data_IF_703462318737
#
_entry.id   IF_703462318737
#
_cell.length_a   1.000
_cell.length_b   1.000
_cell.length_c   1.000
_cell.angle_alpha   90.00
_cell.angle_beta   90.00
_cell.angle_gamma   90.00
#
_symmetry.space_group_name_H-M   'P 1'
#
loop_
_entity.id
_entity.type
_entity.pdbx_description
1 polymer ?
#
# COMPACT_ATOMS: atom_id res chain seq x y z
N UNK A 1 23.42 15.36 -27.19
CA UNK A 1 22.44 14.79 -26.41
C UNK A 1 21.32 13.96 -27.83
N UNK A 2 21.20 12.71 -27.69
CA UNK A 2 20.65 11.55 -28.94
C UNK A 2 19.03 11.97 -28.47
N UNK A 3 18.56 12.09 -29.61
CA UNK A 3 16.82 12.07 -29.53
C UNK A 3 16.60 10.77 -29.02
N UNK A 4 16.70 9.55 -29.23
CA UNK A 4 16.54 8.39 -28.31
C UNK A 4 16.65 8.58 -26.56
N UNK A 5 17.46 9.24 -26.36
CA UNK A 5 17.49 9.68 -24.59
C UNK A 5 16.68 10.61 -24.35
N UNK A 6 16.20 11.48 -25.32
CA UNK A 6 14.74 12.86 -24.75
C UNK A 6 13.82 12.39 -25.07
N UNK A 7 13.28 10.67 -25.59
CA UNK A 7 11.84 9.96 -26.05
C UNK A 7 12.06 9.00 -25.21
N UNK A 8 13.22 8.41 -23.98
CA UNK A 8 13.18 7.61 -23.28
C UNK A 8 13.37 8.14 -21.71
N UNK A 9 13.26 9.60 -21.54
CA UNK A 9 13.13 10.51 -20.33
C UNK A 9 11.81 10.75 -20.66
N UNK A 10 11.32 11.12 -21.82
CA UNK A 10 9.62 11.46 -21.82
C UNK A 10 8.81 10.48 -21.12
N UNK A 11 9.24 9.54 -21.85
CA UNK A 11 8.62 8.04 -21.32
C UNK A 11 8.50 7.55 -19.91
N UNK A 12 10.22 7.92 -19.31
CA UNK A 12 9.85 7.29 -17.88
C UNK A 12 9.64 8.11 -17.21
N UNK A 13 9.43 9.39 -17.54
CA UNK A 13 8.89 10.71 -17.06
C UNK A 13 6.95 10.53 -16.86
N UNK A 14 6.72 10.10 -17.75
CA UNK A 14 5.23 10.08 -17.73
C UNK A 14 4.68 8.12 -17.27
N UNK A 15 5.43 7.70 -17.47
CA UNK A 15 5.46 6.11 -16.82
C UNK A 15 5.01 6.21 -14.79
N UNK A 16 6.22 7.43 -14.61
CA UNK A 16 6.06 7.30 -13.24
C UNK A 16 5.14 8.49 -12.72
N UNK A 17 4.88 9.40 -13.53
CA UNK A 17 3.52 10.07 -13.25
C UNK A 17 2.65 9.72 -13.44
N UNK A 18 2.31 9.02 -14.10
CA UNK A 18 0.69 8.38 -14.47
C UNK A 18 0.56 7.16 -13.18
N UNK A 19 1.46 6.55 -12.59
CA UNK A 19 1.21 5.70 -12.03
C UNK A 19 0.80 5.91 -10.40
N UNK A 20 2.08 7.16 -10.05
CA UNK A 20 1.71 8.12 -9.15
C UNK A 20 0.61 8.73 -9.14
N UNK A 21 -0.36 9.14 -10.23
CA UNK A 21 -1.04 9.60 -10.25
C UNK A 21 -2.68 8.53 -9.83
N UNK A 22 -2.55 7.92 -10.77
CA UNK A 22 -3.52 6.60 -10.43
C UNK A 22 -3.18 6.07 -8.81
N UNK A 23 -2.35 6.19 -8.14
CA UNK A 23 -2.72 5.57 -6.86
C UNK A 23 -2.89 6.50 -6.05
N UNK A 24 -2.46 7.76 -6.30
CA UNK A 24 -2.91 9.25 -5.71
C UNK A 24 -4.53 9.15 -5.81
N UNK A 25 -4.68 9.40 -7.23
CA UNK A 25 -6.57 10.09 -7.19
C UNK A 25 -7.43 8.27 -6.39
N UNK A 26 -7.06 7.01 -6.74
CA UNK A 26 -7.62 5.64 -5.89
C UNK A 26 -7.68 5.80 -4.23
N UNK A 27 -6.35 6.33 -3.62
CA UNK A 27 -5.73 6.65 -2.50
C UNK A 27 -7.11 7.86 -1.49
N UNK A 28 -6.72 8.77 -2.50
CA UNK A 28 -8.37 10.26 -1.78
C UNK A 28 -9.54 9.97 -1.83
N UNK A 29 -9.34 8.85 -3.17
CA UNK A 29 -11.22 8.83 -3.47
C UNK A 29 -11.20 7.67 -1.88
N UNK A 30 -10.62 7.01 -1.54
CA UNK A 30 -10.96 5.99 -0.50
C UNK A 30 -11.43 7.28 0.75
N UNK A 31 -10.65 8.63 1.19
CA UNK A 31 -10.49 8.91 2.26
C UNK A 31 -12.27 9.83 2.09
N UNK A 32 -12.56 9.43 1.34
CA UNK A 32 -14.33 10.11 1.22
C UNK A 32 -15.09 9.28 0.63
N UNK A 33 -15.65 8.65 1.77
CA UNK A 33 -16.36 7.73 1.07
C UNK A 33 -17.62 7.94 0.53
N UNK A 34 -18.59 9.65 1.05
CA UNK A 34 -19.25 9.64 0.82
C UNK A 34 -19.34 11.20 -0.83
N UNK A 35 -18.39 10.98 -1.13
CA UNK A 35 -18.27 12.01 -2.22
C UNK A 35 -16.64 11.47 -3.62
N UNK A 36 -16.64 10.05 -3.14
CA UNK A 36 -15.34 9.16 -3.74
C UNK A 36 -15.35 9.70 -5.58
N UNK A 37 -16.44 9.57 -6.33
CA UNK A 37 -16.16 9.99 -7.45
C UNK A 37 -15.80 11.38 -8.11
N UNK A 38 -16.40 12.16 -6.90
CA UNK A 38 -16.31 14.01 -7.17
C UNK A 38 -14.53 14.34 -7.01
N UNK A 39 -13.90 13.55 -5.61
CA UNK A 39 -12.67 13.73 -5.32
C UNK A 39 -11.27 13.05 -6.17
N UNK A 40 -12.06 11.80 -6.78
CA UNK A 40 -11.19 11.34 -7.75
C UNK A 40 -10.90 12.40 -9.15
N UNK A 41 -12.42 12.77 -9.68
CA UNK A 41 -12.33 13.97 -10.74
C UNK A 41 -11.15 15.05 -10.25
N UNK A 42 -11.48 15.29 -9.29
CA UNK A 42 -11.02 16.33 -8.16
C UNK A 42 -9.21 16.15 -8.46
N UNK A 43 -8.79 15.30 -7.93
CA UNK A 43 -7.53 14.67 -8.07
C UNK A 43 -6.64 14.29 -8.95
N UNK A 44 -7.48 13.98 -9.92
CA UNK A 44 -7.29 14.24 -11.30
C UNK A 44 -6.78 14.85 -11.99
N UNK A 45 -7.38 16.08 -12.06
CA UNK A 45 -7.38 17.42 -12.21
C UNK A 45 -6.00 18.15 -11.55
N UNK A 46 -5.68 18.23 -10.62
CA UNK A 46 -4.28 18.08 -9.24
C UNK A 46 -3.27 17.69 -9.92
N UNK A 47 -3.67 17.13 -10.22
CA UNK A 47 -2.10 15.58 -10.64
C UNK A 47 -1.38 16.19 -12.12
N UNK A 48 -2.83 16.33 -13.07
CA UNK A 48 -2.48 16.64 -14.43
C UNK A 48 -1.82 18.30 -14.05
N UNK A 49 -2.56 19.16 -13.41
CA UNK A 49 -1.93 20.83 -13.14
C UNK A 49 -0.34 20.54 -12.78
N UNK A 50 -0.53 19.94 -11.66
CA UNK A 50 1.16 19.64 -11.13
C UNK A 50 2.23 20.13 -12.75
N UNK A 51 2.17 18.40 -13.16
CA UNK A 51 2.78 18.71 -14.55
C UNK A 51 3.34 19.88 -15.07
N UNK A 52 2.19 20.53 -15.56
CA UNK A 52 1.71 21.16 -16.56
C UNK A 52 2.61 22.68 -15.90
N UNK A 53 2.39 22.96 -14.33
CA UNK A 53 2.58 24.11 -13.55
C UNK A 53 4.46 23.96 -13.39
N UNK A 54 4.59 23.04 -13.47
CA UNK A 54 6.02 22.74 -13.19
C UNK A 54 6.69 22.92 -14.52
N UNK A 55 6.19 22.45 -15.86
CA UNK A 55 7.36 22.78 -16.94
C UNK A 55 6.68 24.65 -17.27
N UNK A 56 5.62 24.69 -16.91
CA UNK A 56 5.33 26.46 -17.18
C UNK A 56 6.55 27.12 -16.24
N UNK A 57 6.83 26.94 -15.09
CA UNK A 57 7.31 27.49 -14.14
C UNK A 57 8.97 27.63 -14.48
N UNK A 58 9.69 25.99 -15.05
CA UNK A 58 10.60 25.90 -15.87
C UNK A 58 10.79 26.74 -17.16
N UNK A 59 9.95 27.01 -17.98
CA UNK A 59 9.88 27.58 -19.32
C UNK A 59 9.77 29.12 -18.95
N UNK A 60 8.87 29.93 -18.32
CA UNK A 60 8.76 31.51 -18.14
C UNK A 60 9.69 31.82 -17.27
N UNK A 61 10.39 31.27 -16.32
CA UNK A 61 11.18 31.76 -15.18
C UNK A 61 11.24 33.18 -14.79
N UNK A 62 12.28 33.46 -15.98
CA UNK A 62 12.79 34.90 -16.04
C UNK A 62 11.77 35.77 -16.92
N UNK A 63 10.14 35.40 -17.26
CA UNK A 63 9.82 36.86 -17.74
C UNK A 63 8.46 36.62 -16.89
N UNK A 64 8.37 35.59 -15.76
CA UNK A 64 7.21 35.58 -14.72
C UNK A 64 7.15 37.01 -13.51
N UNK A 65 6.85 37.61 -12.90
CA UNK A 65 7.01 38.72 -12.23
C UNK A 65 7.47 37.71 -10.66
N UNK A 66 8.23 37.83 -9.23
CA UNK A 66 8.60 37.75 -8.58
C UNK A 66 7.69 36.80 -7.59
N UNK A 67 6.56 37.28 -7.43
CA UNK A 67 4.96 36.78 -6.82
C UNK A 67 4.89 35.58 -7.05
N UNK A 68 4.19 35.74 -8.63
CA UNK A 68 3.46 34.83 -9.15
C UNK A 68 4.88 33.37 -8.97
N UNK A 69 6.21 33.30 -9.15
CA UNK A 69 7.39 32.85 -9.27
C UNK A 69 6.90 32.00 -7.84
N UNK A 70 6.47 32.53 -6.45
CA UNK A 70 7.06 31.78 -5.47
C UNK A 70 5.60 31.15 -5.45
N UNK A 71 4.53 31.89 -5.69
CA UNK A 71 3.08 30.44 -5.93
C UNK A 71 3.40 29.67 -6.39
N UNK A 72 3.61 30.20 -7.72
CA UNK A 72 3.48 28.65 -8.86
C UNK A 72 4.22 27.60 -7.69
N UNK A 73 5.96 28.14 -7.38
CA UNK A 73 6.74 26.98 -6.74
C UNK A 73 6.14 26.51 -5.55
N UNK A 74 5.36 27.38 -4.71
CA UNK A 74 4.20 26.74 -3.72
C UNK A 74 3.09 25.57 -3.69
N UNK A 75 3.01 26.05 -4.73
CA UNK A 75 1.35 25.58 -5.45
C UNK A 75 1.85 24.10 -5.59
N UNK A 76 2.96 24.02 -6.20
CA UNK A 76 4.21 22.79 -6.99
C UNK A 76 4.34 21.70 -5.65
N UNK A 77 5.15 22.30 -4.44
CA UNK A 77 5.17 21.69 -3.89
C UNK A 77 4.29 21.16 -2.59
N UNK A 78 3.29 22.31 -2.78
CA UNK A 78 1.78 21.86 -1.94
C UNK A 78 1.07 20.64 -2.87
N UNK A 79 1.46 20.74 -3.86
CA UNK A 79 0.72 19.58 -4.96
C UNK A 79 1.11 18.03 -4.49
N UNK A 80 2.79 18.46 -4.79
CA UNK A 80 3.16 17.41 -4.19
C UNK A 80 2.99 16.43 -2.63
N UNK A 81 2.96 17.47 -2.09
CA UNK A 81 2.53 16.76 -0.54
C UNK A 81 0.64 16.35 -0.58
N UNK A 82 -0.07 16.77 -1.84
CA UNK A 82 -1.05 16.13 -1.92
C UNK A 82 -1.27 14.24 -2.60
N UNK A 83 -0.57 14.44 -3.27
CA UNK A 83 -0.08 13.39 -4.15
C UNK A 83 0.38 12.48 -3.11
N UNK A 84 1.27 12.59 -2.36
CA UNK A 84 1.82 12.05 -1.43
C UNK A 84 1.12 11.30 -0.37
N UNK A 85 -0.05 12.15 -0.07
CA UNK A 85 -0.92 11.53 0.82
C UNK A 85 -2.19 10.73 0.46
N UNK A 86 -2.06 10.97 -1.49
CA UNK A 86 -2.76 10.06 -1.26
C UNK A 86 -2.47 8.50 -1.93
N UNK A 87 -0.97 8.84 -2.37
CA UNK A 87 -0.87 7.41 -2.22
C UNK A 87 0.19 6.84 -1.30
N UNK A 88 -0.02 7.32 -0.16
CA UNK A 88 0.29 6.67 1.26
C UNK A 88 -1.29 6.34 1.29
N UNK A 89 -2.85 6.78 1.67
CA UNK A 89 -3.76 6.23 1.45
C UNK A 89 -4.08 5.11 0.79
N UNK A 90 -3.64 4.91 -0.48
CA UNK A 90 -4.05 3.92 -1.29
C UNK A 90 -3.06 2.91 -0.90
N UNK A 91 -2.09 2.89 -0.30
CA UNK A 91 -0.94 1.71 -0.12
C UNK A 91 -1.81 1.47 1.23
N UNK A 92 -1.44 2.44 2.20
CA UNK A 92 -2.13 1.93 3.67
C UNK A 92 -3.28 1.30 3.96
N UNK A 93 -4.24 1.59 2.99
CA UNK A 93 -5.46 1.02 2.63
C UNK A 93 -5.40 -0.53 1.93
N UNK A 94 -4.29 -0.61 1.31
CA UNK A 94 -4.21 -2.23 0.62
C UNK A 94 -3.67 -2.83 1.76
N UNK A 95 -2.73 -1.99 2.51
CA UNK A 95 -1.93 -2.99 3.42
C UNK A 95 -3.10 -3.67 4.97
N UNK A 96 -4.20 -2.27 5.37
CA UNK A 96 -5.01 -2.63 6.25
C UNK A 96 -6.15 -3.63 6.08
N UNK A 97 -6.42 -3.60 5.04
CA UNK A 97 -7.15 -4.63 4.04
C UNK A 97 -6.88 -6.34 4.18
N UNK A 98 -5.70 -6.08 4.26
CA UNK A 98 -4.52 -7.71 4.46
C UNK A 98 -4.60 -7.86 5.88
N UNK A 99 -4.10 -6.49 6.93
CA UNK A 99 -3.87 -6.78 8.23
C UNK A 99 -5.23 -7.31 9.13
N UNK A 100 -6.35 -6.45 8.48
CA UNK A 100 -7.73 -6.55 9.17
C UNK A 100 -8.51 -7.52 9.15
N UNK A 101 -8.34 -8.51 7.44
CA UNK A 101 -8.67 -9.94 7.29
C UNK A 101 -7.64 -10.56 7.84
N UNK A 102 -6.85 -10.42 8.66
CA UNK A 102 -6.17 -12.09 8.99
C UNK A 102 -6.57 -11.46 10.70
N UNK A 103 -6.82 -10.29 10.90
CA UNK A 103 -7.11 -10.13 12.50
C UNK A 103 -8.81 -10.47 12.95
N UNK A 104 -9.55 -10.21 11.78
CA UNK A 104 -10.77 -10.61 11.63
C UNK A 104 -11.17 -12.73 11.75
N UNK A 105 -10.01 -13.10 10.81
CA UNK A 105 -10.27 -14.97 11.00
C UNK A 105 -9.55 -15.41 11.99
N UNK A 106 -8.57 -14.54 12.81
CA UNK A 106 -8.48 -15.38 14.06
C UNK A 106 -8.32 -14.88 15.29
N UNK A 107 -9.56 -13.64 14.95
CA UNK A 107 -10.68 -13.77 16.41
C UNK A 107 -12.36 -14.89 16.12
N UNK A 108 -11.97 -14.62 14.44
CA UNK A 108 -13.06 -16.07 14.40
C UNK A 108 -12.70 -17.78 14.76
N UNK A 109 -11.64 -17.69 14.94
CA UNK A 109 -10.70 -19.10 15.19
C UNK A 109 -10.33 -19.11 16.78
N UNK A 110 -10.52 -17.62 17.38
CA UNK A 110 -10.26 -17.91 18.92
C UNK A 110 -11.94 -18.08 19.59
N UNK A 111 -12.88 -17.63 19.16
CA UNK A 111 -14.46 -17.67 19.08
C UNK A 111 -14.42 -19.68 18.89
N UNK A 112 -13.84 -19.99 17.72
CA UNK A 112 -14.15 -21.73 17.47
C UNK A 112 -13.14 -22.49 18.62
N UNK A 113 -12.44 -21.64 18.37
CA UNK A 113 -11.39 -22.22 19.71
C UNK A 113 -12.47 -22.75 21.22
N UNK A 114 -12.84 -21.37 21.83
CA UNK A 114 -13.44 -21.34 22.67
C UNK A 114 -14.88 -22.19 22.74
N UNK A 115 -15.79 -22.31 21.68
CA UNK A 115 -17.18 -22.99 21.70
C UNK A 115 -16.47 -24.73 21.56
N UNK A 116 -15.17 -24.85 20.99
CA UNK A 116 -14.48 -26.44 20.54
C UNK A 116 -14.30 -26.82 22.24
N UNK A 117 -13.73 -25.64 22.80
CA UNK A 117 -13.38 -26.07 24.26
C UNK A 117 -14.43 -26.56 25.53
N UNK A 118 -15.03 -25.78 25.24
CA UNK A 118 -16.52 -25.77 25.92
C UNK A 118 -17.33 -27.51 25.90
N UNK A 119 -17.77 -27.89 24.34
CA UNK A 119 -17.43 -28.70 23.81
C UNK A 119 -16.78 -30.22 24.15
N UNK A 120 -15.38 -30.26 24.22
CA UNK A 120 -14.78 -30.92 25.02
C UNK A 120 -14.50 -31.52 26.45
N UNK A 121 -15.04 -29.85 27.07
CA UNK A 121 -15.50 -30.17 28.53
C UNK A 121 -16.14 -30.92 28.56
N UNK A 122 -17.48 -30.56 28.55
CA UNK A 122 -18.97 -31.40 28.38
C UNK A 122 -18.71 -32.17 28.18
N UNK A 123 -18.26 -33.06 27.06
CA UNK A 123 -17.67 -34.48 26.49
C UNK A 123 -16.98 -34.92 28.13
N UNK A 124 -15.92 -34.43 28.58
CA UNK A 124 -15.30 -35.18 29.61
C UNK A 124 -16.18 -34.91 31.06
N UNK A 125 -17.09 -34.33 31.23
CA UNK A 125 -17.88 -34.37 32.44
C UNK A 125 -18.73 -35.29 32.36
N UNK A 126 -19.39 -35.91 31.25
CA UNK A 126 -20.55 -36.63 30.71
C UNK A 126 -19.47 -38.20 30.72
N UNK A 127 -18.23 -38.07 30.97
CA UNK A 127 -17.13 -39.38 30.81
C UNK A 127 -17.09 -39.62 32.04
N UNK A 128 -17.36 -38.50 33.37
CA UNK A 128 -16.30 -38.66 34.44
C UNK A 128 -17.93 -38.96 34.99
N UNK A 129 -19.08 -38.56 34.92
CA UNK A 129 -20.41 -38.75 35.58
C UNK A 129 -20.70 -40.21 34.82
N UNK A 130 -19.94 -41.23 33.91
CA UNK A 130 -20.31 -42.65 33.79
C UNK A 130 -19.45 -43.29 34.27
N UNK A 131 -18.03 -42.46 34.85
CA UNK A 131 -16.95 -43.48 35.65
C UNK A 131 -16.98 -43.41 36.96
N UNK A 132 -18.07 -42.72 37.73
CA UNK A 132 -18.02 -42.31 38.93
C UNK A 132 -19.25 -43.62 39.50
N UNK A 133 -19.83 -44.12 38.67
CA UNK A 133 -20.76 -45.59 38.41
C UNK A 133 -19.83 -46.38 39.15
N UNK A 134 -19.87 -46.99 40.15
CA UNK A 134 -19.14 -47.69 40.74
C UNK A 134 -19.90 -49.10 40.07
N UNK A 135 -18.01 -50.28 39.88
CA UNK A 135 -18.29 -51.12 39.47
C UNK A 135 -19.04 -52.30 39.91
N UNK A 136 -19.73 -52.53 40.89
CA UNK A 136 -20.66 -53.51 41.45
C UNK A 136 -21.82 -53.02 40.96
N UNK A 137 -22.19 -52.22 40.21
CA UNK A 137 -23.30 -51.77 39.74
C UNK A 137 -22.96 -51.84 37.56
N UNK A 138 -22.37 -52.85 37.45
CA UNK A 138 -22.02 -53.00 35.64
C UNK A 138 -23.87 -52.66 34.57
N UNK A 139 -24.93 -53.48 35.30
CA UNK A 139 -25.83 -52.87 34.46
C UNK A 139 -26.45 -51.43 34.60
N UNK A 140 -26.23 -50.79 35.28
CA UNK A 140 -26.80 -49.39 35.55
C UNK A 140 -25.21 -48.47 34.97
N UNK A 141 -24.54 -48.65 35.37
CA UNK A 141 -23.25 -48.24 34.06
C UNK A 141 -23.20 -48.30 32.55
N UNK A 142 -23.51 -49.82 32.19
CA UNK A 142 -24.41 -50.07 30.65
C UNK A 142 -25.18 -49.31 29.85
N UNK A 143 -26.36 -49.41 31.00
CA UNK A 143 -27.34 -48.01 30.34
C UNK A 143 -27.07 -46.66 30.10
N UNK A 144 -26.43 -46.11 31.51
CA UNK A 144 -25.60 -44.73 30.99
C UNK A 144 -25.30 -44.97 30.17
N UNK A 145 -23.86 -45.44 30.17
CA UNK A 145 -23.42 -45.44 28.98
C UNK A 145 -24.03 -45.41 27.58
N UNK A 146 -24.96 -46.89 27.30
CA UNK A 146 -25.94 -46.46 26.01
C UNK A 146 -26.75 -45.14 25.86
N UNK A 147 -27.25 -44.85 27.60
CA UNK A 147 -27.87 -43.24 26.77
C UNK A 147 -27.15 -42.11 27.04
N UNK A 148 -25.91 -41.91 26.67
CA UNK A 148 -24.80 -40.51 26.61
C UNK A 148 -24.37 -40.81 25.66
N UNK A 149 -24.06 -42.42 25.09
CA UNK A 149 -22.79 -42.35 23.90
C UNK A 149 -23.68 -41.65 22.50
N UNK A 150 -25.06 -41.52 22.38
CA UNK A 150 -25.24 -40.96 20.94
C UNK A 150 -24.92 -39.36 20.74
N UNK A 151 -25.67 -38.75 22.57
CA UNK A 151 -24.80 -37.40 22.99
C UNK A 151 -23.05 -36.93 22.71
N UNK A 152 -22.70 -37.81 23.43
CA UNK A 152 -21.27 -37.85 23.22
C UNK A 152 -20.48 -38.19 21.54
N UNK A 153 -21.14 -39.10 20.78
CA UNK A 153 -21.12 -38.77 19.81
C UNK A 153 -21.62 -38.00 18.48
N UNK A 154 -22.41 -37.01 19.09
CA UNK A 154 -22.98 -35.69 18.42
C UNK A 154 -21.86 -34.45 18.92
N UNK A 155 -21.41 -34.48 19.87
CA UNK A 155 -20.69 -33.52 20.70
C UNK A 155 -19.15 -33.74 19.80
N UNK A 156 -18.88 -34.87 19.59
CA UNK A 156 -17.34 -35.15 19.10
C UNK A 156 -17.62 -34.89 17.46
N UNK A 157 -18.32 -35.20 16.61
CA UNK A 157 -18.51 -34.76 15.44
C UNK A 157 -18.81 -33.27 15.24
N UNK A 158 -19.75 -32.60 16.05
CA UNK A 158 -19.27 -30.41 16.44
C UNK A 158 -17.92 -30.58 16.25
N UNK A 159 -17.32 -30.93 17.54
CA UNK A 159 -15.94 -30.81 17.56
C UNK A 159 -15.02 -31.00 16.51
N UNK A 160 -15.00 -32.14 15.55
CA UNK A 160 -14.40 -32.39 14.77
C UNK A 160 -14.42 -31.55 13.20
N UNK A 161 -15.87 -30.90 13.53
CA UNK A 161 -16.10 -30.09 11.83
C UNK A 161 -15.94 -28.44 12.48
N UNK A 162 -15.82 -28.11 13.65
CA UNK A 162 -15.30 -27.49 14.38
C UNK A 162 -13.52 -26.85 14.10
N UNK A 163 -12.84 -28.26 14.66
CA UNK A 163 -11.47 -28.12 14.35
C UNK A 163 -11.02 -28.45 12.64
N UNK A 164 -11.68 -28.77 12.33
CA UNK A 164 -11.84 -28.75 10.47
C UNK A 164 -12.20 -27.45 9.67
N UNK A 165 -12.82 -26.06 10.03
CA UNK A 165 -12.87 -25.27 10.12
C UNK A 165 -11.99 -24.24 10.53
N UNK A 166 -11.20 -24.18 11.57
CA UNK A 166 -10.13 -23.63 12.36
C UNK A 166 -8.85 -23.88 11.39
N UNK A 167 -8.94 -25.01 11.22
CA UNK A 167 -7.55 -25.61 10.21
C UNK A 167 -7.67 -24.62 8.86
N UNK A 168 -8.82 -24.86 8.29
CA UNK A 168 -9.35 -24.41 7.08
C UNK A 168 -9.01 -22.95 6.83
N UNK A 169 -9.42 -21.88 7.93
CA UNK A 169 -9.08 -20.51 8.27
C UNK A 169 -7.40 -20.49 8.70
N UNK A 170 -6.18 -21.24 9.32
CA UNK A 170 -5.23 -21.33 9.29
C UNK A 170 -4.59 -20.80 8.17
N UNK A 171 -4.93 -22.10 7.12
CA UNK A 171 -4.52 -21.82 6.02
C UNK A 171 -4.52 -21.13 5.24
N UNK A 172 -5.68 -20.06 5.06
CA UNK A 172 -6.67 -18.89 4.99
C UNK A 172 -5.20 -17.67 5.58
N UNK A 173 -5.34 -17.78 6.49
CA UNK A 173 -4.17 -16.79 6.96
C UNK A 173 -2.52 -17.36 6.88
N UNK A 174 -2.27 -18.49 6.72
CA UNK A 174 -0.79 -18.67 6.17
C UNK A 174 -0.35 -18.13 4.71
N UNK A 175 -1.76 -18.02 4.07
CA UNK A 175 -1.31 -17.34 2.39
C UNK A 175 -1.25 -15.85 2.23
N UNK A 176 -2.38 -15.48 3.40
CA UNK A 176 -1.97 -14.11 3.27
C UNK A 176 -0.95 -13.68 4.26
N UNK A 177 -0.56 -14.36 4.79
CA UNK A 177 0.65 -14.09 5.78
C UNK A 177 2.22 -14.32 4.67
N UNK A 178 1.96 -14.78 4.09
CA UNK A 178 3.09 -15.48 2.89
C UNK A 178 3.04 -13.87 1.84
N UNK A 179 2.07 -13.32 1.78
CA UNK A 179 1.70 -12.16 0.97
C UNK A 179 2.83 -10.94 1.51
N UNK A 180 2.34 -10.76 2.92
CA UNK A 180 2.95 -9.62 3.57
C UNK A 180 4.49 -10.44 4.05
N UNK A 181 4.90 -10.70 3.41
CA UNK A 181 6.12 -11.82 4.19
C UNK A 181 7.41 -10.71 3.90
N UNK A 182 7.74 -10.06 2.96
CA UNK A 182 8.76 -8.98 2.94
C UNK A 182 9.15 -7.88 3.75
N UNK A 183 7.99 -7.58 4.28
CA UNK A 183 7.82 -6.89 4.88
C UNK A 183 8.05 -7.17 6.40
N UNK A 184 7.59 -7.87 7.05
CA UNK A 184 7.50 -9.49 8.05
C UNK A 184 9.13 -9.36 8.21
N UNK A 185 10.36 -10.11 7.75
CA UNK A 185 11.24 -10.42 7.22
C UNK A 185 12.17 -8.73 7.84
N UNK A 186 11.67 -7.77 7.16
CA UNK A 186 12.50 -6.46 7.77
C UNK A 186 11.85 -6.43 9.12
N UNK A 187 10.40 -6.39 9.63
CA UNK A 187 10.25 -6.16 10.48
C UNK A 187 11.09 -6.87 11.70
N UNK A 188 11.46 -8.08 11.74
CA UNK A 188 12.12 -9.28 12.84
C UNK A 188 13.49 -8.70 12.19
N UNK A 189 14.13 -8.30 11.24
CA UNK A 189 15.40 -7.49 11.25
C UNK A 189 15.61 -6.20 11.93
N UNK A 190 14.16 -5.50 12.28
CA UNK A 190 14.50 -4.01 12.49
C UNK A 190 13.90 -4.20 14.49
N UNK A 191 14.02 -5.44 14.51
CA UNK A 191 13.29 -5.64 16.24
C UNK A 191 11.97 -4.86 16.25
N UNK A 192 11.09 -4.71 15.12
CA UNK A 192 10.10 -3.48 15.16
C UNK A 192 8.42 -4.34 14.55
N UNK A 193 7.60 -3.77 15.39
CA UNK A 193 6.06 -4.86 15.12
C UNK A 193 5.87 -4.00 12.83
N UNK A 194 4.88 -5.32 12.80
CA UNK A 194 5.08 -5.76 11.21
C UNK A 194 4.56 -3.96 10.21
N UNK A 195 3.28 -3.48 11.22
CA UNK A 195 2.76 -2.44 10.84
C UNK A 195 3.33 -1.40 11.01
N UNK A 196 4.74 -1.28 11.92
CA UNK A 196 5.30 0.16 11.98
C UNK A 196 6.63 0.43 11.18
N UNK A 197 6.87 -1.15 10.47
CA UNK A 197 7.68 -1.24 9.57
C UNK A 197 7.06 -0.95 8.04
N UNK A 198 5.80 -1.54 7.99
CA UNK A 198 5.62 -1.14 7.06
C UNK A 198 4.74 1.02 6.72
N UNK A 199 4.44 1.32 7.51
CA UNK A 199 4.26 2.52 7.39
C UNK A 199 5.50 3.31 7.01
N UNK A 200 6.76 2.71 7.52
CA UNK A 200 7.76 3.59 7.34
C UNK A 200 8.21 3.05 6.03
N UNK A 201 7.76 1.85 5.21
CA UNK A 201 8.25 1.47 3.95
C UNK A 201 7.54 2.58 2.75
N UNK A 202 6.09 2.55 3.44
CA UNK A 202 5.29 3.21 2.62
C UNK A 202 5.39 5.23 2.51
N UNK A 203 5.89 5.77 3.72
CA UNK A 203 6.68 6.59 3.96
C UNK A 203 8.04 6.89 2.95
N UNK A 204 8.53 6.36 3.00
CA UNK A 204 9.50 5.99 2.24
C UNK A 204 9.41 6.11 0.66
N UNK A 205 8.64 5.21 0.01
CA UNK A 205 8.19 4.97 -1.24
C UNK A 205 7.19 6.49 -2.09
N UNK A 206 6.63 7.07 -1.21
CA UNK A 206 6.42 8.25 -0.89
C UNK A 206 7.02 9.58 -1.30
N UNK A 207 7.80 9.73 -0.48
CA UNK A 207 9.07 10.69 -0.39
C UNK A 207 9.54 10.55 -1.13
N UNK A 208 10.51 9.76 -1.90
CA UNK A 208 11.43 9.24 -3.33
C UNK A 208 10.36 9.32 -4.43
N UNK A 209 9.35 8.71 -4.49
CA UNK A 209 8.68 8.32 -5.62
C UNK A 209 7.73 9.95 -6.68
N UNK A 210 7.09 10.97 -5.36
CA UNK A 210 6.49 12.08 -6.10
C UNK A 210 7.61 13.10 -6.08
N UNK A 211 8.56 13.73 -5.58
CA UNK A 211 9.47 14.09 -5.84
C UNK A 211 10.35 13.76 -7.20
N UNK A 212 10.15 13.02 -7.72
CA UNK A 212 11.12 12.04 -8.55
C UNK A 212 10.23 12.32 -9.63
N UNK A 213 8.77 12.43 -9.75
CA UNK A 213 8.03 12.32 -11.03
C UNK A 213 8.25 14.15 -11.59
N UNK A 214 7.79 14.91 -10.95
CA UNK A 214 8.22 16.66 -10.94
C UNK A 214 9.75 16.97 -11.22
N UNK A 215 10.73 16.03 -10.36
CA UNK A 215 12.27 16.45 -11.34
C UNK A 215 12.09 15.65 -12.77
N UNK A 216 11.53 15.07 -12.63
CA UNK A 216 12.07 13.78 -14.46
C UNK A 216 11.62 15.02 -15.57
N UNK A 217 10.08 15.66 -15.04
CA UNK A 217 9.32 16.91 -15.80
C UNK A 217 10.09 18.09 -16.41
N UNK A 218 11.36 18.27 -15.33
CA UNK A 218 12.01 19.76 -15.02
C UNK A 218 13.05 19.20 -15.63
N UNK A 219 13.56 17.96 -16.22
CA UNK A 219 14.88 17.28 -17.06
C UNK A 219 14.32 17.31 -18.02
N UNK A 220 13.24 16.99 -17.87
CA UNK A 220 12.54 16.54 -19.37
C UNK A 220 12.67 18.29 -20.22
N UNK A 221 11.86 19.02 -19.79
CA UNK A 221 11.78 20.70 -19.71
C UNK A 221 13.24 20.99 -20.33
N UNK A 222 14.20 20.68 -19.49
CA UNK A 222 15.70 20.85 -19.52
C UNK A 222 16.51 20.53 -20.88
N UNK A 223 16.22 19.39 -20.74
CA UNK A 223 16.50 18.35 -22.32
C UNK A 223 16.32 19.05 -23.55
N UNK A 224 14.93 19.45 -23.65
CA UNK A 224 14.35 19.83 -25.08
C UNK A 224 15.02 20.93 -24.97
N UNK A 225 15.05 22.55 -24.02
CA UNK A 225 15.76 23.62 -24.20
C UNK A 225 16.76 23.46 -24.58
N UNK A 226 17.90 22.50 -23.82
CA UNK A 226 19.19 22.13 -24.34
C UNK A 226 19.08 22.05 -25.75
N UNK A 227 18.33 20.87 -26.27
CA UNK A 227 18.46 20.68 -27.79
C UNK A 227 18.10 21.98 -28.90
N UNK A 228 17.33 22.63 -28.31
CA UNK A 228 16.69 23.97 -28.97
C UNK A 228 17.90 24.89 -29.09
N UNK A 229 18.55 24.57 -27.80
CA UNK A 229 19.40 25.97 -28.22
C UNK A 229 20.87 25.48 -28.85
N UNK A 230 21.21 24.14 -28.54
CA UNK A 230 22.06 23.95 -29.92
C UNK A 230 22.07 22.95 -31.15
N UNK A 231 20.96 23.42 -31.55
CA UNK A 231 20.69 23.12 -32.41
C UNK A 231 21.20 23.30 -33.69
N UNK A 232 22.56 22.57 -34.52
CA UNK A 232 23.08 22.91 -35.31
C UNK A 232 25.12 22.59 -35.13
N UNK A 233 25.43 22.75 -33.74
CA UNK A 233 26.45 22.73 -33.16
C UNK A 233 26.83 21.70 -32.48
N UNK A 234 26.96 20.56 -33.09
CA UNK A 234 26.73 19.04 -31.90
C UNK A 234 28.50 18.58 -31.24
N UNK A 235 29.35 19.65 -31.87
CA UNK A 235 30.87 19.40 -31.21
C UNK A 235 30.63 20.16 -30.27
N UNK A 236 29.91 21.04 -29.18
CA UNK A 236 29.77 21.59 -28.23
C UNK A 236 29.51 21.09 -26.98
N UNK A 237 28.55 20.09 -27.02
CA UNK A 237 27.43 19.58 -25.94
C UNK A 237 28.61 18.54 -24.68
N UNK A 238 29.67 18.39 -25.56
CA UNK A 238 30.69 17.45 -24.70
C UNK A 238 31.58 17.92 -23.83
N UNK A 239 32.15 19.27 -23.87
CA UNK A 239 32.80 20.03 -22.75
C UNK A 239 32.05 21.04 -21.89
N UNK A 240 30.78 21.25 -21.94
CA UNK A 240 29.91 22.45 -21.68
C UNK A 240 28.92 22.06 -20.74
N UNK A 241 28.46 20.45 -20.11
CA UNK A 241 27.97 20.31 -19.83
C UNK A 241 27.72 19.63 -18.32
N UNK A 242 28.66 20.40 -17.45
CA UNK A 242 29.05 19.82 -16.04
C UNK A 242 29.57 21.17 -15.84
N UNK A 243 30.65 22.30 -16.12
CA UNK A 243 31.31 23.50 -15.60
C UNK A 243 30.48 24.55 -15.82
N UNK A 244 29.49 25.08 -16.27
CA UNK A 244 29.05 26.36 -16.28
C UNK A 244 27.45 26.47 -15.51
N UNK A 245 26.96 27.16 -14.93
CA UNK A 245 25.33 27.04 -14.00
C UNK A 245 24.26 27.51 -15.99
N UNK A 246 23.87 26.78 -15.58
CA UNK A 246 22.37 27.38 -16.93
C UNK A 246 21.96 28.71 -16.81
N UNK A 247 22.92 29.44 -17.98
CA UNK A 247 22.02 31.23 -17.85
C UNK A 247 20.29 31.19 -18.38
N UNK A 248 20.19 31.48 -17.07
CA UNK A 248 18.22 31.64 -17.36
C UNK A 248 18.30 32.66 -18.02
N UNK A 249 19.04 33.78 -18.18
CA UNK A 249 18.96 34.84 -18.69
C UNK A 249 18.89 35.17 -20.56
N UNK A 250 18.12 35.04 -21.34
CA UNK A 250 17.49 34.87 -22.36
C UNK A 250 17.92 36.79 -23.12
N UNK A 251 19.56 36.72 -23.72
CA UNK A 251 19.79 37.48 -24.46
C UNK A 251 19.52 36.81 -25.69
N UNK A 252 18.39 37.49 -26.55
CA UNK A 252 18.44 37.22 -27.96
C UNK A 252 19.52 37.73 -28.87
N UNK A 253 20.23 36.96 -29.48
CA UNK A 253 21.07 37.85 -30.22
C UNK A 253 20.52 38.65 -31.37
N UNK A 254 20.38 39.56 -31.12
CA UNK A 254 20.17 40.50 -32.22
C UNK A 254 20.17 40.58 -33.44
#
# INVERSE_FOLDING_TARGET
MSKVYIRLLAITALAIAFTGASFSIAGLAKLFAGASTAVAIMAAALEIAKLVVTGFVYRYWGHIHKVMRVYLCFAVVTLIGITSIGIYGFLSNAYQISSLGMKTEELKIESMRSENKRIEERVAEINRFIDEVPRSRISKKFEFQKKYEPEIKRLRKQSDAIVAQIDAAKVKILKTHTEVGPASFLADALHSDVDTVVKYLILLFVLVFDPLAVCLVFCLNLAIRLREKYRGNETKISEHSISTPVDHRFRKAS
#
